data_IF_404099099987
#
_entry.id   IF_404099099987
#
_cell.length_a   1.000
_cell.length_b   1.000
_cell.length_c   1.000
_cell.angle_alpha   90.00
_cell.angle_beta   90.00
_cell.angle_gamma   90.00
#
_symmetry.space_group_name_H-M   'P 1'
#
loop_
_entity.id
_entity.type
_entity.pdbx_description
1 polymer ?
#
# COMPACT_ATOMS: atom_id res chain seq x y z
N UNK A 1 1.11 -14.77 1.07
CA UNK A 1 0.65 -13.62 0.82
C UNK A 1 -0.93 -13.57 0.55
N UNK A 2 -1.71 -12.52 1.41
CA UNK A 2 -3.05 -12.50 1.39
C UNK A 2 -3.67 -11.50 0.40
N UNK A 3 -4.63 -11.42 0.16
CA UNK A 3 -5.84 -10.30 -0.41
C UNK A 3 -6.63 -9.88 0.39
N UNK A 4 -6.48 -8.58 0.59
CA UNK A 4 -7.32 -7.73 2.11
C UNK A 4 -8.06 -6.05 1.07
N UNK A 5 -8.72 -5.92 1.22
CA UNK A 5 -9.88 -4.44 1.38
C UNK A 5 -9.13 -3.71 2.04
N UNK A 6 -9.07 -2.39 1.64
CA UNK A 6 -7.97 -1.44 2.64
C UNK A 6 -8.59 -0.28 1.89
N UNK A 7 -8.23 0.81 3.08
CA UNK A 7 -8.36 2.20 2.75
C UNK A 7 -7.12 2.70 3.13
N UNK A 8 -6.63 3.78 2.16
CA UNK A 8 -5.46 4.33 2.12
C UNK A 8 -5.61 6.09 2.59
N UNK A 9 -5.30 6.87 3.68
CA UNK A 9 -5.25 8.16 3.69
C UNK A 9 -3.68 8.63 3.40
N UNK A 10 -3.93 9.84 3.12
CA UNK A 10 -2.69 10.54 2.71
C UNK A 10 -2.48 12.09 3.24
N UNK A 11 -1.53 12.56 3.20
CA UNK A 11 -1.06 13.79 3.69
C UNK A 11 -1.36 14.93 2.75
N UNK A 12 -2.44 15.95 3.11
CA UNK A 12 -2.41 16.99 1.67
C UNK A 12 -3.19 15.97 0.35
N UNK A 13 -3.65 14.89 0.42
CA UNK A 13 -4.47 14.95 -0.77
C UNK A 13 -5.62 13.40 -0.35
N UNK A 14 -6.32 13.39 -1.17
CA UNK A 14 -7.40 13.06 -0.94
C UNK A 14 -7.09 11.42 -0.92
N UNK A 15 -7.36 10.68 -0.08
CA UNK A 15 -7.79 9.52 0.53
C UNK A 15 -8.39 8.34 -0.39
N UNK A 16 -8.06 6.80 -0.80
CA UNK A 16 -8.46 6.38 -1.71
C UNK A 16 -9.08 5.17 -0.70
N UNK A 17 -10.51 4.53 -0.84
CA UNK A 17 -10.99 3.59 -0.61
C UNK A 17 -11.25 2.13 -1.41
N UNK A 18 -11.62 1.35 -0.55
CA UNK A 18 -11.80 0.00 -0.92
C UNK A 18 -10.92 -0.39 -2.19
N UNK A 19 -9.78 -0.74 -1.48
CA UNK A 19 -8.36 -1.12 -2.90
C UNK A 19 -8.52 -2.59 -2.39
N UNK A 20 -7.94 -3.64 -3.37
CA UNK A 20 -7.79 -4.41 -3.82
C UNK A 20 -6.51 -4.63 -2.97
N UNK A 21 -5.99 -4.75 -1.98
CA UNK A 21 -4.57 -5.11 -1.74
C UNK A 21 -3.61 -6.14 -1.88
N UNK A 22 -2.47 -6.51 -2.52
CA UNK A 22 -1.62 -7.81 -1.92
C UNK A 22 -1.13 -7.58 -0.83
N UNK A 23 -0.56 -8.51 0.31
CA UNK A 23 -0.39 -8.00 1.36
C UNK A 23 0.64 -9.13 2.18
N UNK A 24 1.72 -9.08 1.79
CA UNK A 24 2.93 -10.07 2.60
C UNK A 24 3.70 -9.53 3.77
N UNK A 25 3.71 -10.32 4.55
CA UNK A 25 3.88 -9.93 6.31
C UNK A 25 5.05 -11.18 6.58
N UNK A 26 6.53 -10.97 6.36
CA UNK A 26 7.81 -11.48 7.06
C UNK A 26 7.83 -11.90 8.45
N UNK A 27 8.18 -12.28 8.69
CA UNK A 27 9.03 -12.42 10.51
C UNK A 27 10.50 -12.60 10.03
N UNK A 28 10.81 -11.69 10.41
CA UNK A 28 12.32 -11.28 10.22
C UNK A 28 13.16 -11.86 11.67
N UNK A 29 12.49 -12.46 12.51
CA UNK A 29 13.25 -12.64 14.11
C UNK A 29 12.92 -11.68 15.12
N UNK A 30 13.33 -12.27 16.35
CA UNK A 30 13.43 -11.15 17.68
C UNK A 30 12.56 -10.42 17.73
N UNK A 31 11.11 -10.75 16.97
CA UNK A 31 9.84 -10.09 17.23
C UNK A 31 9.75 -9.14 16.53
N UNK A 32 10.32 -8.98 15.77
CA UNK A 32 10.36 -8.03 14.36
C UNK A 32 9.43 -8.44 13.04
N UNK A 33 8.57 -7.79 12.86
CA UNK A 33 7.76 -7.79 11.79
C UNK A 33 8.64 -7.10 10.05
N UNK A 34 8.37 -7.28 8.97
CA UNK A 34 8.60 -6.60 8.20
C UNK A 34 7.37 -7.13 7.50
N UNK A 35 6.41 -5.89 6.32
CA UNK A 35 5.59 -5.84 5.47
C UNK A 35 5.84 -5.33 4.36
N UNK A 36 4.96 -6.04 3.36
CA UNK A 36 5.00 -4.98 1.97
C UNK A 36 3.73 -5.22 1.54
N UNK A 37 3.87 -4.76 0.04
CA UNK A 37 2.39 -5.16 -0.62
C UNK A 37 2.29 -4.65 -1.77
N UNK A 38 1.10 -4.54 -2.87
CA UNK A 38 0.76 -3.92 -3.92
C UNK A 38 -0.97 -3.78 -4.03
N UNK A 39 -0.72 -2.41 -4.60
CA UNK A 39 -2.23 -2.50 -5.36
C UNK A 39 -2.17 -1.57 -6.16
N UNK A 40 -3.43 -1.63 -6.92
CA UNK A 40 -3.52 -0.53 -8.27
C UNK A 40 -4.29 0.53 -8.16
N UNK A 41 -3.93 1.97 -8.41
CA UNK A 41 -4.23 2.55 -8.12
C UNK A 41 -4.80 3.21 -9.48
N UNK A 42 -5.47 4.38 -10.05
CA UNK A 42 -5.97 4.97 -11.20
C UNK A 42 -4.48 5.77 -11.09
N UNK A 43 -4.30 6.17 -12.65
CA UNK A 43 -3.04 7.04 -12.64
C UNK A 43 -3.03 8.86 -12.25
N UNK A 44 -4.39 8.63 -12.68
CA UNK A 44 -5.44 10.38 -12.00
C UNK A 44 -4.92 10.41 -10.38
N UNK A 45 -4.88 9.31 -9.66
CA UNK A 45 -4.20 9.63 -8.26
C UNK A 45 -3.05 10.54 -7.96
N UNK A 46 -1.66 10.24 -8.71
CA UNK A 46 -0.64 10.65 -8.74
C UNK A 46 0.27 10.56 -7.92
N UNK A 47 -0.01 8.80 -7.32
CA UNK A 47 0.56 8.39 -6.52
C UNK A 47 2.39 8.54 -6.79
N UNK A 48 3.48 9.11 -6.38
CA UNK A 48 4.41 9.29 -6.26
C UNK A 48 5.26 8.28 -5.23
N UNK A 49 6.73 7.75 -5.66
CA UNK A 49 7.70 7.63 -5.39
C UNK A 49 7.95 8.03 -3.90
N UNK A 50 8.46 7.22 -2.81
CA UNK A 50 8.54 7.66 -1.58
C UNK A 50 7.47 8.13 -0.60
N UNK A 51 6.36 8.24 -1.33
CA UNK A 51 5.15 9.09 -0.68
C UNK A 51 4.42 8.40 0.79
N UNK A 52 4.59 8.95 1.59
CA UNK A 52 4.01 7.81 2.43
C UNK A 52 2.06 7.60 3.38
N UNK A 53 1.87 7.17 3.94
CA UNK A 53 0.37 6.56 4.03
C UNK A 53 -0.13 5.98 4.79
N UNK A 54 -1.25 6.11 5.59
CA UNK A 54 -1.89 4.95 6.43
C UNK A 54 -2.57 4.41 5.96
N UNK A 55 -2.52 3.19 6.21
CA UNK A 55 -3.35 1.55 5.79
C UNK A 55 -4.07 1.52 6.61
N UNK A 56 -5.73 1.26 6.67
CA UNK A 56 -6.56 0.55 7.05
C UNK A 56 -6.80 -0.82 6.01
N UNK A 57 -6.73 -2.06 7.32
CA UNK A 57 -7.30 -3.25 6.26
C UNK A 57 -8.77 -3.53 6.67
N UNK A 58 -9.04 -4.45 5.98
CA UNK A 58 -10.51 -4.78 6.54
C UNK A 58 -10.95 -5.51 7.69
N UNK A 59 -9.45 -6.13 8.04
CA UNK A 59 -9.44 -6.84 9.66
C UNK A 59 -9.00 -6.67 11.07
N UNK A 60 -9.13 -4.88 10.65
CA UNK A 60 -9.07 -3.73 11.55
C UNK A 60 -7.47 -3.34 12.10
N UNK A 61 -6.97 -4.35 10.92
CA UNK A 61 -5.26 -3.46 11.23
C UNK A 61 -4.58 -2.81 10.49
N UNK A 62 -3.84 -1.32 11.35
CA UNK A 62 -3.65 -0.42 10.60
C UNK A 62 -2.04 -0.19 10.84
N UNK A 63 -1.24 0.43 9.93
CA UNK A 63 0.03 1.15 9.75
C UNK A 63 0.19 2.36 8.91
N UNK A 64 1.58 2.22 8.81
CA UNK A 64 2.38 3.26 8.12
C UNK A 64 2.84 2.81 6.90
N UNK A 65 2.97 2.94 5.79
CA UNK A 65 3.69 2.66 4.68
C UNK A 65 4.04 3.71 3.91
N UNK A 66 5.54 3.55 2.85
CA UNK A 66 6.08 4.24 2.25
C UNK A 66 5.98 3.89 0.57
N UNK A 67 5.49 4.26 -0.53
CA UNK A 67 5.55 4.15 -1.74
C UNK A 67 6.93 3.38 -2.00
N UNK A 68 7.37 2.26 -2.48
CA UNK A 68 8.71 1.85 -2.92
C UNK A 68 8.63 2.01 -4.25
N UNK A 69 7.71 1.99 -5.11
CA UNK A 69 7.92 2.10 -6.42
C UNK A 69 6.72 2.14 -6.97
N UNK A 70 6.48 2.72 -8.47
CA UNK A 70 4.94 2.64 -9.21
C UNK A 70 5.34 2.00 -10.43
N UNK A 71 4.59 1.52 -11.07
CA UNK A 71 5.07 0.72 -11.95
C UNK A 71 3.38 0.94 -13.44
N UNK A 72 3.76 1.61 -14.21
CA UNK A 72 3.10 1.86 -15.09
C UNK A 72 2.86 1.07 -16.59
N UNK A 73 1.88 -0.15 -16.81
CA UNK A 73 1.29 -0.92 -17.30
C UNK A 73 0.72 -0.13 -18.85
N UNK A 74 1.68 0.17 -19.99
CA UNK A 74 1.52 0.62 -21.25
C UNK A 74 0.36 0.47 -21.79
N UNK A 75 -0.56 -0.37 -21.61
CA UNK A 75 -1.44 -1.72 -22.05
C UNK A 75 -2.77 -0.76 -21.36
N UNK A 76 -2.33 -0.33 -20.18
CA UNK A 76 -3.58 0.06 -19.17
C UNK A 76 -2.88 1.18 -18.91
N UNK A 77 -2.83 2.38 -19.58
CA UNK A 77 -2.23 3.42 -19.01
C UNK A 77 -3.46 4.76 -18.08
N UNK A 78 -4.89 3.98 -17.73
CA UNK A 78 -5.29 4.41 -16.92
C UNK A 78 -5.07 3.53 -15.26
N UNK A 79 -4.49 2.82 -15.22
CA UNK A 79 -3.77 2.20 -14.15
C UNK A 79 -2.42 2.07 -13.77
N UNK A 80 -2.21 1.96 -12.39
CA UNK A 80 -0.69 2.19 -11.96
C UNK A 80 -0.78 1.23 -10.91
N UNK A 81 0.17 0.32 -11.20
CA UNK A 81 0.70 -0.48 -9.96
C UNK A 81 1.79 -0.34 -8.75
N UNK A 82 1.03 -0.11 -7.58
CA UNK A 82 1.84 0.89 -6.77
C UNK A 82 2.48 -0.01 -5.69
N UNK A 83 3.80 -0.39 -5.34
CA UNK A 83 4.40 -1.04 -4.90
C UNK A 83 4.89 -0.22 -3.28
N UNK A 84 4.55 -0.59 -2.31
CA UNK A 84 4.88 -0.65 -0.96
C UNK A 84 5.69 -1.48 0.19
N UNK A 85 6.44 -0.20 0.66
CA UNK A 85 6.90 -0.86 2.36
C UNK A 85 6.17 -0.48 3.58
N UNK A 86 6.17 -1.68 4.33
CA UNK A 86 5.83 -1.10 5.62
C UNK A 86 6.65 -0.22 6.60
N UNK A 87 6.15 0.55 7.27
CA UNK A 87 6.99 1.23 7.98
C UNK A 87 6.66 1.27 9.98
N UNK A 88 7.39 0.50 10.29
CA UNK A 88 7.23 0.24 12.05
C UNK A 88 5.80 -0.88 11.62
N UNK A 89 5.23 -1.34 12.66
CA UNK A 89 4.13 -2.59 13.01
C UNK A 89 3.04 -2.21 12.36
N UNK A 90 2.57 -3.30 11.77
CA UNK A 90 1.34 -3.43 11.39
C UNK A 90 0.39 -4.13 12.76
N UNK A 91 -0.47 -3.10 13.13
CA UNK A 91 -1.51 -3.73 14.23
C UNK A 91 -2.47 -3.28 14.14
#
# INVERSE_FOLDING_TARGET
MSAHKARIERSNRKGLDQLDIELTVTDTGGGRQSWSGAFMSRSIDGIQPDERFSLFLDTGQKGTARVKETEFDSRKPEATRVLFTGIGPLG
#
